data_IF_070267781235
#
_entry.id   IF_070267781235
#
_cell.length_a   1.000
_cell.length_b   1.000
_cell.length_c   1.000
_cell.angle_alpha   90.00
_cell.angle_beta   90.00
_cell.angle_gamma   90.00
#
_symmetry.space_group_name_H-M   'P 1'
#
loop_
_entity.id
_entity.type
_entity.pdbx_description
1 polymer ?
#
# COMPACT_ATOMS: atom_id res chain seq x y z
N UNK A 1 -16.94 8.36 -45.44
CA UNK A 1 -17.43 9.15 -45.02
C UNK A 1 -16.83 8.50 -43.86
N UNK A 2 -15.85 9.14 -43.04
CA UNK A 2 -14.95 8.98 -41.97
C UNK A 2 -15.99 8.80 -40.51
N UNK A 3 -15.14 7.32 -40.13
CA UNK A 3 -15.61 7.29 -38.70
C UNK A 3 -14.66 6.57 -37.73
N UNK A 4 -13.67 7.83 -37.28
CA UNK A 4 -12.13 7.73 -36.48
C UNK A 4 -13.31 7.72 -35.05
N UNK A 5 -13.46 6.29 -34.63
CA UNK A 5 -13.52 6.01 -33.13
C UNK A 5 -12.47 6.29 -32.71
N UNK A 6 -12.09 7.63 -32.06
CA UNK A 6 -11.16 8.02 -30.69
C UNK A 6 -11.74 7.23 -29.92
N UNK A 7 -11.27 6.00 -29.65
CA UNK A 7 -11.11 5.26 -28.43
C UNK A 7 -10.31 5.85 -27.23
N UNK A 8 -11.06 7.03 -26.88
CA UNK A 8 -10.49 7.77 -25.71
C UNK A 8 -10.68 6.97 -24.00
N UNK A 9 -9.11 6.05 -24.92
CA UNK A 9 -8.73 5.02 -23.29
C UNK A 9 -9.13 6.22 -21.75
N UNK A 10 -9.99 6.62 -21.48
CA UNK A 10 -10.31 7.40 -19.97
C UNK A 10 -8.89 6.74 -19.39
N UNK A 11 -8.09 7.04 -18.83
CA UNK A 11 -7.06 6.98 -17.84
C UNK A 11 -7.63 6.37 -16.93
N UNK A 12 -7.72 5.18 -16.45
CA UNK A 12 -8.70 4.87 -14.91
C UNK A 12 -7.88 5.43 -13.86
N UNK A 13 -7.99 6.63 -13.64
CA UNK A 13 -7.12 7.57 -12.58
C UNK A 13 -6.33 6.25 -11.55
N UNK A 14 -5.01 6.26 -11.61
CA UNK A 14 -3.90 5.42 -10.56
C UNK A 14 -4.48 5.52 -9.63
N UNK A 15 -5.04 4.78 -9.20
CA UNK A 15 -5.68 4.97 -7.59
C UNK A 15 -4.56 4.72 -6.92
N UNK A 16 -3.06 5.51 -6.56
CA UNK A 16 -1.91 5.54 -5.92
C UNK A 16 -2.02 5.32 -4.93
N UNK A 17 -3.30 5.42 -3.47
CA UNK A 17 -3.51 4.30 -2.58
C UNK A 17 -3.91 3.23 -2.78
N UNK A 18 -4.23 2.53 -3.86
CA UNK A 18 -4.56 0.79 -3.99
C UNK A 18 -3.18 0.40 -4.76
N UNK A 19 -2.51 1.21 -4.98
CA UNK A 19 -1.44 0.49 -5.73
C UNK A 19 -0.52 -0.10 -4.45
N UNK A 20 -0.16 1.35 -3.62
CA UNK A 20 0.53 1.38 -2.29
C UNK A 20 0.43 0.46 -1.10
N UNK A 21 -1.14 0.32 -1.08
CA UNK A 21 -1.67 -0.93 -0.26
C UNK A 21 -1.50 -2.27 -0.89
N UNK A 22 -1.47 -2.52 -2.31
CA UNK A 22 -1.49 -3.67 -3.11
C UNK A 22 0.48 -4.03 -2.44
N UNK A 23 0.85 -3.04 -2.70
CA UNK A 23 2.61 -3.16 -2.45
C UNK A 23 3.09 -3.64 -1.22
N UNK A 24 2.54 -3.25 -0.29
CA UNK A 24 2.69 -3.09 1.02
C UNK A 24 2.15 -4.77 1.49
N UNK A 25 0.99 -4.91 1.21
CA UNK A 25 0.76 -6.12 1.22
C UNK A 25 0.95 -7.36 0.38
N UNK A 26 1.30 -6.88 -0.89
CA UNK A 26 2.25 -8.09 -1.51
C UNK A 26 3.81 -8.40 -0.35
N UNK A 27 4.28 -7.32 -0.42
CA UNK A 27 5.76 -7.77 0.44
C UNK A 27 5.59 -8.42 1.37
N UNK A 28 4.13 -8.15 2.55
CA UNK A 28 3.95 -9.26 3.77
C UNK A 28 3.97 -10.44 3.36
N UNK A 29 2.92 -10.84 2.41
CA UNK A 29 2.90 -12.02 2.22
C UNK A 29 4.18 -12.83 1.69
N UNK A 30 4.88 -11.68 0.36
CA UNK A 30 6.27 -12.82 0.26
C UNK A 30 6.92 -12.85 1.31
N UNK A 31 7.35 -11.78 2.10
CA UNK A 31 8.19 -11.94 3.61
C UNK A 31 7.75 -13.31 4.06
N UNK A 32 6.35 -13.47 4.75
CA UNK A 32 5.54 -14.91 5.49
C UNK A 32 5.88 -15.96 4.83
N UNK A 33 5.80 -16.06 3.04
CA UNK A 33 6.14 -17.16 1.89
C UNK A 33 7.85 -17.57 2.13
N UNK A 34 8.12 -16.69 2.28
CA UNK A 34 9.86 -16.70 2.51
C UNK A 34 10.46 -16.52 3.42
N UNK A 35 9.83 -17.25 5.07
CA UNK A 35 10.35 -16.71 5.84
C UNK A 35 11.10 -17.51 6.27
N UNK A 36 12.58 -17.70 6.69
CA UNK A 36 13.77 -18.61 7.17
C UNK A 36 12.75 -19.22 8.71
N UNK A 37 13.43 -20.67 8.93
CA UNK A 37 12.74 -21.15 10.24
C UNK A 37 13.82 -20.38 10.96
N UNK A 38 14.70 -19.96 10.80
CA UNK A 38 15.52 -18.69 11.62
C UNK A 38 14.90 -17.62 11.85
N UNK A 39 14.10 -17.19 11.55
CA UNK A 39 13.34 -15.61 10.94
C UNK A 39 12.69 -15.47 12.77
N UNK A 40 13.95 -14.31 13.28
CA UNK A 40 13.62 -13.76 14.47
C UNK A 40 12.46 -12.78 14.60
N UNK A 41 11.82 -12.23 16.41
CA UNK A 41 11.07 -11.05 16.29
C UNK A 41 11.71 -10.01 15.00
N UNK A 42 12.54 -9.99 15.36
CA UNK A 42 13.30 -8.17 14.85
C UNK A 42 13.21 -8.54 13.46
N UNK A 43 12.97 -9.44 12.49
CA UNK A 43 12.91 -9.71 11.45
C UNK A 43 11.32 -9.43 10.95
N UNK A 44 10.54 -10.01 11.88
CA UNK A 44 9.05 -9.50 12.24
C UNK A 44 8.72 -7.91 11.84
N UNK A 45 9.60 -6.85 12.85
CA UNK A 45 9.41 -5.74 12.95
C UNK A 45 10.03 -5.35 11.68
N UNK A 46 10.90 -5.85 11.09
CA UNK A 46 11.32 -5.10 10.15
C UNK A 46 10.11 -5.50 9.01
N UNK A 47 10.15 -6.18 8.83
CA UNK A 47 8.75 -6.22 7.37
C UNK A 47 7.57 -5.64 7.95
N UNK A 48 7.33 -5.56 9.04
CA UNK A 48 6.67 -4.24 9.47
C UNK A 48 6.74 -2.81 9.42
N UNK A 49 8.00 -2.56 9.51
CA UNK A 49 8.97 -1.27 8.73
C UNK A 49 8.63 -1.25 7.71
N UNK A 50 8.62 -2.20 6.73
CA UNK A 50 8.92 -1.96 4.85
C UNK A 50 7.27 -2.05 4.75
N UNK A 51 6.27 -2.39 5.58
CA UNK A 51 5.19 -2.04 5.52
C UNK A 51 4.67 -0.58 5.47
N UNK A 52 4.80 -0.19 6.76
CA UNK A 52 4.53 1.07 7.34
C UNK A 52 5.79 2.21 6.02
N UNK A 53 6.64 1.97 5.80
CA UNK A 53 7.56 2.41 4.64
C UNK A 53 6.87 2.98 3.23
N UNK A 54 6.11 1.78 3.01
CA UNK A 54 5.13 1.98 1.39
C UNK A 54 4.23 3.09 1.83
N UNK A 55 3.29 2.74 2.93
CA UNK A 55 2.11 3.60 2.69
C UNK A 55 2.63 4.35 3.80
N UNK A 56 3.39 5.06 4.16
CA UNK A 56 4.57 6.57 4.41
C UNK A 56 4.77 7.60 3.11
N UNK A 57 4.36 6.51 1.69
CA UNK A 57 4.08 7.57 0.83
C UNK A 57 2.43 7.71 0.35
N UNK A 58 1.81 7.48 1.01
CA UNK A 58 0.20 7.92 0.92
C UNK A 58 0.56 10.08 1.21
N UNK A 59 -0.24 10.43 -0.02
CA UNK A 59 -0.21 11.51 0.22
C UNK A 59 -1.25 12.00 1.06
N UNK A 60 -1.43 13.56 1.75
CA UNK A 60 -2.19 13.72 2.93
C UNK A 60 -4.15 13.48 2.64
N UNK A 61 -3.96 13.23 1.14
CA UNK A 61 -5.21 13.19 0.68
C UNK A 61 -5.79 11.98 0.86
N UNK A 62 -5.10 11.21 1.15
CA UNK A 62 -5.18 9.47 0.47
C UNK A 62 -5.01 9.23 2.12
N UNK A 63 -4.40 10.26 3.20
CA UNK A 63 -4.08 9.56 4.80
C UNK A 63 -5.70 9.47 5.25
N UNK A 64 -6.23 10.27 4.86
CA UNK A 64 -7.45 10.21 5.39
C UNK A 64 -8.69 8.87 5.02
N UNK A 65 -8.15 8.37 4.22
CA UNK A 65 -8.68 7.34 3.29
C UNK A 65 -8.09 6.01 4.39
N UNK A 66 -6.69 6.05 3.63
CA UNK A 66 -5.99 4.61 4.94
C UNK A 66 -6.67 4.50 6.32
N UNK A 67 -6.97 5.72 7.07
CA UNK A 67 -7.40 5.24 8.37
C UNK A 67 -8.69 5.35 7.92
N UNK A 68 -9.48 4.95 7.23
CA UNK A 68 -11.30 4.32 7.46
C UNK A 68 -10.26 3.43 6.93
N UNK A 69 -10.15 2.86 6.04
CA UNK A 69 -9.70 1.61 5.35
C UNK A 69 -8.59 1.07 7.01
N UNK A 70 -7.83 1.13 7.28
CA UNK A 70 -6.95 0.37 8.15
C UNK A 70 -7.61 0.77 9.89
N UNK A 71 -7.98 1.37 10.51
CA UNK A 71 -8.59 1.74 11.92
C UNK A 71 -7.44 2.82 12.33
N UNK A 72 -7.69 2.97 13.39
CA UNK A 72 -7.55 4.12 13.76
C UNK A 72 -5.33 3.69 14.87
N UNK A 73 -5.41 2.60 15.03
CA UNK A 73 -4.51 2.21 15.67
C UNK A 73 -3.27 2.12 14.71
N UNK A 74 -3.73 1.31 13.80
CA UNK A 74 -2.63 0.77 12.75
C UNK A 74 -1.88 2.48 11.83
N UNK A 75 -3.40 3.91 12.08
CA UNK A 75 -2.91 4.99 11.38
C UNK A 75 -2.06 5.87 12.51
N UNK A 76 -1.89 5.41 13.56
CA UNK A 76 -1.31 6.00 14.64
C UNK A 76 -0.09 5.45 14.53
N UNK A 77 0.19 4.31 14.19
CA UNK A 77 2.16 3.33 13.59
C UNK A 77 2.35 4.24 12.93
N UNK A 78 1.55 5.16 11.64
CA UNK A 78 2.19 5.87 10.63
C UNK A 78 2.55 6.96 11.08
N UNK A 79 2.09 7.53 12.31
CA UNK A 79 3.05 8.43 12.91
C UNK A 79 2.58 10.26 12.02
N UNK A 80 0.85 9.59 11.51
CA UNK A 80 -0.15 10.82 10.68
C UNK A 80 -1.08 11.38 11.93
N UNK A 81 -0.94 11.62 12.89
CA UNK A 81 -1.68 12.44 13.88
C UNK A 81 -1.95 14.00 13.38
#
# INVERSE_FOLDING_TARGET
MSGSVSASLLAVPEDHLTTLLAEALRNLVMFVENRSEDATPDDDVRALEDFVYVLSQASDADRTRVRHLMGEEVSAFLGWD
#
